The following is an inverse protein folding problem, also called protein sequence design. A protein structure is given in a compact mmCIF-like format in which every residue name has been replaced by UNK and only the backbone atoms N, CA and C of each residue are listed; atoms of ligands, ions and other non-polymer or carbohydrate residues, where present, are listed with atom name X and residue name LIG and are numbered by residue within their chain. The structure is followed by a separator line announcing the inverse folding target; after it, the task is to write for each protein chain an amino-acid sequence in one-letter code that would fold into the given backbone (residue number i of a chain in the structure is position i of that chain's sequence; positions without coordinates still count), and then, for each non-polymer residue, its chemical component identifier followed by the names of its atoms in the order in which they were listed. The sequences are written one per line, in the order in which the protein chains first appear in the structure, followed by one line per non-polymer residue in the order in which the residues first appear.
data_IF_222857798756
#
_entry.id   IF_222857798756
#
_cell.length_a   1.000
_cell.length_b   1.000
_cell.length_c   1.000
_cell.angle_alpha   90.00
_cell.angle_beta   90.00
_cell.angle_gamma   90.00
#
_symmetry.space_group_name_H-M   'P 1'
#
loop_
_entity.id
_entity.type
_entity.pdbx_description
1 polymer ?
#
# COMPACT_ATOMS: atom_id res chain seq x y z
N UNK A 1 3.35 -16.25 19.62
CA UNK A 1 2.02 -16.88 20.16
C UNK A 1 1.11 -16.54 19.15
N UNK A 2 0.59 -15.28 18.65
CA UNK A 2 -1.24 -15.02 17.85
C UNK A 2 -0.67 -15.86 16.45
N UNK A 3 0.87 -15.59 15.82
CA UNK A 3 0.83 -15.94 14.40
C UNK A 3 1.13 -17.51 14.77
N UNK A 4 1.06 -18.47 15.82
CA UNK A 4 0.69 -19.83 16.06
C UNK A 4 -0.48 -20.07 15.94
N UNK A 5 -1.27 -19.28 16.79
CA UNK A 5 -2.85 -19.19 16.54
C UNK A 5 -4.05 -19.11 15.33
N UNK A 6 -2.82 -18.01 14.69
CA UNK A 6 -3.63 -17.78 13.04
C UNK A 6 -3.42 -18.70 12.62
N UNK A 7 -2.03 -19.34 12.70
CA UNK A 7 -1.92 -20.77 11.69
C UNK A 7 -2.44 -21.93 11.60
N UNK A 8 -2.61 -22.19 13.08
CA UNK A 8 -3.36 -23.32 13.65
C UNK A 8 -5.28 -23.16 13.19
N UNK A 9 -5.78 -21.79 13.12
CA UNK A 9 -6.96 -21.90 12.85
C UNK A 9 -7.11 -22.13 11.53
N UNK A 10 -6.53 -21.26 10.30
CA UNK A 10 -6.41 -21.58 9.27
C UNK A 10 -6.13 -22.78 8.69
N UNK A 11 -5.59 -23.49 9.48
CA UNK A 11 -5.01 -25.00 9.00
C UNK A 11 -5.99 -25.66 9.56
N UNK A 12 -6.86 -25.87 10.72
CA UNK A 12 -8.19 -26.64 10.85
C UNK A 12 -9.23 -26.37 9.72
N UNK A 13 -9.68 -24.96 9.76
CA UNK A 13 -10.47 -24.91 8.78
C UNK A 13 -10.16 -24.61 7.54
N UNK A 14 -9.51 -24.73 6.64
CA UNK A 14 -9.45 -24.04 5.42
C UNK A 14 -8.78 -25.38 4.92
N UNK A 15 -7.51 -26.10 5.68
CA UNK A 15 -6.67 -27.00 5.34
C UNK A 15 -6.96 -28.78 5.52
N UNK A 16 -7.83 -28.45 6.59
CA UNK A 16 -8.46 -29.94 7.25
C UNK A 16 -9.88 -30.07 6.65
N UNK A 17 -10.55 -29.44 7.85
CA UNK A 17 -12.12 -29.69 7.83
C UNK A 17 -12.70 -29.56 6.27
N UNK A 18 -12.26 -28.62 5.41
CA UNK A 18 -12.83 -28.49 4.15
C UNK A 18 -12.21 -29.53 3.10
N UNK A 19 -11.56 -29.41 3.00
CA UNK A 19 -10.69 -30.66 1.78
C UNK A 19 -11.47 -32.10 2.14
N UNK A 20 -11.20 -32.42 3.03
CA UNK A 20 -12.17 -33.53 4.08
C UNK A 20 -13.55 -34.09 3.69
N UNK A 21 -14.21 -32.89 4.07
CA UNK A 21 -15.67 -32.95 3.19
C UNK A 21 -16.08 -32.86 2.36
N UNK A 22 -15.16 -31.28 1.73
CA UNK A 22 -16.04 -31.20 -0.19
C UNK A 22 -14.93 -31.80 -1.08
N UNK A 23 -13.77 -32.15 -0.99
CA UNK A 23 -12.78 -32.29 -1.35
C UNK A 23 -12.58 -34.20 -1.56
N UNK A 24 -12.65 -34.43 -0.79
CA UNK A 24 -12.51 -35.87 -0.45
C UNK A 24 -14.24 -36.89 -0.60
N UNK A 25 -15.11 -36.46 0.99
CA UNK A 25 -16.34 -37.15 0.92
C UNK A 25 -17.10 -36.46 -0.31
N UNK A 26 -17.31 -35.52 -0.75
CA UNK A 26 -18.55 -34.68 -1.69
C UNK A 26 -17.94 -35.47 -3.25
N UNK A 27 -16.53 -35.00 -3.42
CA UNK A 27 -16.05 -36.11 -4.23
C UNK A 27 -16.64 -37.52 -4.68
N UNK A 28 -16.55 -38.23 -3.58
CA UNK A 28 -16.79 -39.82 -3.41
C UNK A 28 -17.88 -40.16 -3.89
N UNK A 29 -19.12 -39.23 -3.05
CA UNK A 29 -20.19 -39.87 -2.86
C UNK A 29 -20.88 -39.49 -3.55
N UNK A 30 -21.08 -38.31 -3.90
CA UNK A 30 -21.60 -37.73 -4.96
C UNK A 30 -22.33 -38.50 -5.95
N UNK A 31 -20.93 -38.74 -7.11
CA UNK A 31 -21.15 -39.20 -8.04
C UNK A 31 -21.69 -40.34 -8.00
N UNK A 32 -21.57 -41.65 -6.72
CA UNK A 32 -21.52 -42.48 -6.45
C UNK A 32 -22.94 -42.63 -6.17
N UNK A 33 -23.59 -42.16 -5.58
CA UNK A 33 -25.01 -41.66 -5.15
C UNK A 33 -26.04 -41.22 -6.24
N UNK A 34 -25.91 -40.62 -6.86
CA UNK A 34 -26.41 -40.06 -8.27
C UNK A 34 -26.39 -40.94 -9.54
N UNK A 35 -25.15 -42.17 -9.33
CA UNK A 35 -25.03 -42.72 -10.22
C UNK A 35 -24.44 -42.92 -11.77
N UNK A 36 -23.45 -41.57 -11.33
CA UNK A 36 -22.59 -41.15 -12.48
C UNK A 36 -21.23 -42.05 -12.45
N UNK A 37 -20.55 -42.66 -13.64
CA UNK A 37 -19.55 -42.99 -13.54
C UNK A 37 -18.44 -41.92 -13.01
N UNK A 38 -18.47 -40.69 -13.23
CA UNK A 38 -17.33 -39.93 -13.09
C UNK A 38 -17.63 -38.43 -13.05
N UNK A 39 -17.26 -37.28 -12.46
CA UNK A 39 -17.72 -36.12 -12.31
C UNK A 39 -17.77 -35.68 -13.56
N UNK A 40 -18.66 -34.11 -14.02
CA UNK A 40 -18.31 -33.39 -14.86
C UNK A 40 -17.36 -33.41 -15.53
N UNK A 41 -16.40 -32.42 -14.55
CA UNK A 41 -15.48 -31.88 -15.11
C UNK A 41 -14.43 -32.18 -14.30
N UNK A 42 -14.03 -33.40 -14.95
CA UNK A 42 -12.76 -34.54 -14.22
C UNK A 42 -11.20 -33.25 -14.06
N UNK A 43 -10.90 -33.04 -15.26
CA UNK A 43 -10.10 -31.92 -14.64
C UNK A 43 -9.94 -31.11 -14.15
N UNK A 44 -10.79 -30.02 -14.17
CA UNK A 44 -11.39 -29.37 -13.62
C UNK A 44 -11.00 -29.57 -11.89
N UNK A 45 -11.67 -30.51 -11.58
CA UNK A 45 -11.19 -30.95 -9.93
C UNK A 45 -10.52 -31.38 -9.67
N UNK A 46 -9.22 -31.86 -10.79
CA UNK A 46 -8.35 -32.36 -10.09
C UNK A 46 -7.48 -31.06 -10.27
N UNK A 47 -7.37 -29.68 -10.85
CA UNK A 47 -6.72 -28.58 -10.54
C UNK A 47 -7.40 -28.00 -9.33
N UNK A 48 -8.77 -28.23 -8.80
CA UNK A 48 -9.18 -27.68 -7.74
C UNK A 48 -8.23 -28.15 -6.63
N UNK A 49 -8.11 -29.70 -6.52
CA UNK A 49 -7.03 -30.40 -5.75
C UNK A 49 -5.82 -29.97 -5.78
N UNK A 50 -5.43 -30.05 -6.63
CA UNK A 50 -4.00 -28.80 -6.96
C UNK A 50 -3.67 -27.64 -6.25
N UNK A 51 -4.41 -26.93 -6.04
CA UNK A 51 -4.24 -25.81 -5.51
C UNK A 51 -4.54 -25.59 -3.95
N UNK A 52 -5.21 -26.54 -3.71
CA UNK A 52 -4.97 -27.05 -1.99
C UNK A 52 -3.87 -26.88 -1.67
N UNK A 53 -2.91 -27.65 -1.74
CA UNK A 53 -1.73 -28.02 -1.59
C UNK A 53 -0.97 -27.02 -1.61
N UNK A 54 -0.78 -25.82 -2.72
CA UNK A 54 -0.62 -25.05 -3.32
C UNK A 54 -0.54 -23.67 -1.94
N UNK A 55 -1.59 -23.50 -1.47
CA UNK A 55 -2.22 -22.61 -0.36
C UNK A 55 -1.55 -23.26 1.04
N UNK A 56 -1.88 -24.66 1.21
CA UNK A 56 -1.39 -25.03 2.40
C UNK A 56 0.36 -24.68 2.66
N UNK A 57 0.87 -25.07 2.02
CA UNK A 57 2.11 -24.40 1.70
C UNK A 57 2.71 -22.92 2.13
N UNK A 58 2.13 -22.17 1.91
CA UNK A 58 2.30 -20.63 2.07
C UNK A 58 2.17 -20.61 3.67
N UNK A 59 0.67 -21.42 3.96
CA UNK A 59 0.22 -21.25 5.38
C UNK A 59 1.74 -21.63 6.35
N UNK A 60 1.84 -22.81 5.81
CA UNK A 60 3.11 -23.87 6.31
C UNK A 60 4.73 -22.37 6.65
N UNK A 61 4.75 -21.99 5.57
CA UNK A 61 5.91 -21.36 5.74
C UNK A 61 5.88 -20.32 6.70
N UNK A 62 4.31 -19.36 6.96
CA UNK A 62 4.63 -18.65 8.24
C UNK A 62 4.95 -19.85 9.49
N UNK A 63 3.56 -20.56 9.55
CA UNK A 63 3.55 -21.35 10.58
C UNK A 63 4.98 -21.82 11.19
N UNK A 64 5.89 -22.42 10.56
CA UNK A 64 7.24 -23.52 11.03
C UNK A 64 8.34 -22.27 10.43
N UNK A 65 8.15 -22.01 9.18
CA UNK A 65 9.63 -21.23 9.05
C UNK A 65 9.42 -19.36 9.53
N UNK A 66 10.79 -19.33 10.27
CA UNK A 66 10.62 -17.69 10.86
C UNK A 66 10.91 -16.75 9.84
N UNK A 67 9.99 -15.99 9.73
CA UNK A 67 10.14 -14.83 8.71
C UNK A 67 11.25 -13.80 8.73
N UNK A 68 12.34 -13.75 8.71
CA UNK A 68 13.48 -13.35 8.89
C UNK A 68 14.05 -12.91 7.85
N UNK A 69 13.54 -12.76 6.04
CA UNK A 69 14.25 -12.13 5.06
C UNK A 69 13.04 -11.14 4.43
N UNK A 70 12.04 -10.60 5.50
CA UNK A 70 11.37 -9.31 5.22
C UNK A 70 11.83 -8.53 5.82
N UNK A 71 12.88 -7.62 5.48
CA UNK A 71 13.00 -6.17 5.77
C UNK A 71 12.35 -5.18 5.48
N UNK A 72 11.28 -4.72 5.94
CA UNK A 72 10.49 -3.75 5.79
C UNK A 72 11.14 -2.05 6.12
N UNK A 73 11.66 -1.18 5.15
CA UNK A 73 12.00 -0.06 5.21
C UNK A 73 11.82 0.99 5.23
N UNK A 74 11.36 1.43 6.75
CA UNK A 74 10.03 2.67 6.92
C UNK A 74 10.94 3.86 5.79
N UNK A 75 10.04 3.97 4.85
CA UNK A 75 10.30 5.61 3.90
C UNK A 75 10.38 6.74 4.85
N UNK A 76 11.04 7.10 5.08
CA UNK A 76 10.76 8.69 5.75
C UNK A 76 10.71 9.61 4.54
N UNK A 77 9.93 9.65 4.85
CA UNK A 77 9.20 10.51 3.93
C UNK A 77 9.10 12.07 4.41
N UNK A 78 10.02 12.75 4.13
CA UNK A 78 9.79 13.99 4.85
C UNK A 78 8.60 14.77 3.52
N UNK A 79 7.87 15.70 4.31
CA UNK A 79 6.85 16.77 3.97
C UNK A 79 7.78 17.65 3.71
N UNK A 80 7.78 18.31 2.50
CA UNK A 80 8.49 19.64 2.17
C UNK A 80 7.87 20.21 2.06
N UNK A 81 7.14 21.51 2.81
CA UNK A 81 6.07 22.17 2.12
C UNK A 81 6.12 23.23 0.89
N UNK A 82 4.83 22.76 -0.46
CA UNK A 82 5.40 23.37 -1.72
C UNK A 82 5.15 24.79 -1.26
N UNK A 83 6.09 25.74 -2.68
CA UNK A 83 6.45 26.98 -2.27
C UNK A 83 5.22 27.92 -2.29
N UNK A 84 5.18 28.54 -1.50
CA UNK A 84 3.43 29.66 -1.93
C UNK A 84 4.15 30.98 -2.64
N UNK A 85 3.85 30.79 -4.26
CA UNK A 85 4.50 31.55 -4.57
C UNK A 85 3.52 33.72 -3.94
N UNK A 86 2.49 33.29 -3.49
CA UNK A 86 2.20 34.35 -3.75
C UNK A 86 2.65 35.72 -2.76
N UNK A 87 2.97 34.55 -1.70
CA UNK A 87 3.76 35.59 -0.47
C UNK A 87 4.90 36.60 -0.75
N UNK A 88 5.78 35.80 -1.89
CA UNK A 88 6.59 36.48 -2.29
C UNK A 88 6.89 37.51 -3.55
N UNK A 89 5.67 36.77 -4.01
CA UNK A 89 4.98 38.36 -5.30
C UNK A 89 5.20 39.63 -5.05
N UNK A 90 4.69 39.41 -3.14
CA UNK A 90 4.46 41.04 -3.15
C UNK A 90 5.27 41.34 -2.76
N UNK A 91 6.31 40.88 -1.90
CA UNK A 91 7.37 41.19 -1.49
C UNK A 91 8.53 41.94 -2.82
N UNK A 92 8.72 41.47 -4.09
CA UNK A 92 9.29 41.54 -5.04
C UNK A 92 8.51 42.81 -5.76
N UNK A 93 7.53 42.77 -5.58
CA UNK A 93 6.83 44.09 -6.12
C UNK A 93 7.16 45.06 -5.11
N UNK A 94 7.32 45.28 -3.75
CA UNK A 94 7.55 46.21 -3.24
C UNK A 94 8.98 46.71 -3.25
N UNK A 95 10.01 45.70 -3.26
CA UNK A 95 11.39 46.16 -3.98
C UNK A 95 11.30 46.59 -5.31
N UNK A 96 10.33 46.32 -6.44
CA UNK A 96 10.69 47.08 -7.93
C UNK A 96 9.70 48.10 -7.48
N UNK A 97 8.69 48.65 -6.88
CA UNK A 97 8.22 49.68 -6.58
C UNK A 97 9.21 50.70 -6.08
N UNK A 98 10.08 50.76 -5.24
CA UNK A 98 11.03 51.47 -4.64
C UNK A 98 12.23 51.76 -5.90
N UNK A 99 12.14 50.97 -6.96
CA UNK A 99 13.12 51.02 -8.16
C UNK A 99 12.78 51.52 -9.04
N UNK A 100 11.48 52.23 -9.18
CA UNK A 100 10.96 53.45 -10.07
C UNK A 100 12.19 54.26 -10.26
N UNK A 101 13.07 53.88 -11.00
CA UNK A 101 14.33 55.04 -11.60
C UNK A 101 13.13 55.24 -12.97
N UNK A 102 12.62 56.70 -12.86
CA UNK A 102 12.50 57.64 -14.30
C UNK A 102 12.68 56.98 -15.65
N UNK A 103 11.75 56.81 -16.26
CA UNK A 103 12.16 56.65 -17.25
C UNK A 103 13.26 56.99 -18.80
N UNK A 104 14.29 55.64 -18.80
CA UNK A 104 15.44 56.31 -19.68
C UNK A 104 15.21 55.75 -20.87
N UNK A 105 14.71 57.03 -21.57
CA UNK A 105 14.87 57.47 -23.28
C UNK A 105 15.97 56.44 -23.63
N UNK A 106 15.65 55.52 -24.28
CA UNK A 106 16.84 55.29 -25.02
C UNK A 106 17.32 56.06 -26.27
N UNK A 107 17.96 56.57 -26.69
CA UNK A 107 19.04 56.62 -27.90
C UNK A 107 19.85 55.83 -28.48
N UNK A 108 20.07 54.70 -29.34
CA UNK A 108 21.11 53.93 -29.68
C UNK A 108 22.06 54.54 -30.15
N UNK A 109 23.21 54.06 -30.52
CA UNK A 109 24.27 53.92 -31.19
C UNK A 109 25.56 54.94 -29.92
N UNK A 110 26.57 54.65 -30.10
CA UNK A 110 27.35 53.53 -30.43
C UNK A 110 28.59 53.17 -29.48
N UNK A 111 28.75 52.17 -28.95
CA UNK A 111 29.85 50.92 -28.92
C UNK A 111 31.42 51.55 -28.51
N UNK A 112 31.81 53.01 -27.98
CA UNK A 112 32.53 53.52 -27.65
C UNK A 112 32.85 54.37 -26.26
N UNK A 113 32.25 53.55 -25.10
CA UNK A 113 32.38 54.12 -23.67
C UNK A 113 32.84 53.07 -22.91
N UNK A 114 33.89 52.32 -23.23
CA UNK A 114 34.17 51.30 -22.12
C UNK A 114 35.79 51.84 -22.21
N UNK A 115 36.53 52.65 -21.86
CA UNK A 115 37.59 53.63 -21.69
C UNK A 115 37.33 55.62 -21.17
N UNK A 116 36.72 55.82 -20.83
CA UNK A 116 36.49 57.24 -19.93
C UNK A 116 36.07 57.26 -18.83
N UNK A 117 37.41 57.08 -17.90
CA UNK A 117 37.29 57.59 -16.38
C UNK A 117 36.71 58.59 -16.44
N UNK A 118 35.22 58.35 -15.65
CA UNK A 118 34.14 59.54 -15.47
C UNK A 118 34.89 60.17 -14.08
N UNK A 119 35.35 61.52 -13.49
CA UNK A 119 35.18 61.86 -12.36
C UNK A 119 34.24 61.86 -11.75
N UNK A 120 34.36 61.63 -10.38
CA UNK A 120 33.41 61.29 -9.28
C UNK A 120 32.47 63.13 -9.04
N UNK A 121 31.58 63.17 -9.64
CA UNK A 121 30.72 64.73 -8.80
C UNK A 121 30.73 64.31 -7.22
N UNK A 122 31.48 65.25 -6.85
CA UNK A 122 31.00 65.97 -4.73
C UNK A 122 29.82 66.71 -5.15
N UNK A 123 28.90 66.07 -4.16
CA UNK A 123 27.59 66.44 -3.97
C UNK A 123 27.59 66.88 -2.89
N UNK A 124 27.44 68.31 -3.20
CA UNK A 124 27.74 69.24 -2.07
C UNK A 124 25.79 69.48 -1.40
N UNK A 125 25.30 69.14 -0.29
CA UNK A 125 23.90 69.38 0.06
C UNK A 125 24.26 68.95 1.50
N UNK A 126 24.05 69.81 2.28
CA UNK A 126 24.44 70.36 3.42
C UNK A 126 23.75 69.86 5.27
N UNK A 127 22.48 69.19 4.89
CA UNK A 127 21.46 68.71 5.91
C UNK A 127 21.37 67.07 6.04
N UNK A 128 22.14 66.38 6.43
CA UNK A 128 22.13 65.05 7.39
C UNK A 128 23.28 64.74 7.80
N UNK A 129 23.37 64.88 9.36
CA UNK A 129 24.41 64.67 9.95
C UNK A 129 24.80 63.17 10.10
N UNK A 130 24.09 62.20 9.64
CA UNK A 130 24.63 60.73 9.31
C UNK A 130 24.19 59.77 7.82
N UNK A 131 25.08 60.24 7.16
CA UNK A 131 24.73 59.63 5.53
C UNK A 131 25.39 57.95 6.07
N UNK A 132 24.89 57.29 6.89
CA UNK A 132 25.71 55.88 6.61
C UNK A 132 25.39 55.08 5.25
N UNK A 133 26.15 55.16 4.40
CA UNK A 133 25.76 54.36 3.32
C UNK A 133 26.03 53.19 3.91
N UNK A 134 24.85 52.25 3.91
CA UNK A 134 24.03 51.16 4.67
C UNK A 134 24.63 50.41 3.14
N UNK A 135 25.46 49.44 2.93
CA UNK A 135 25.44 48.82 1.55
C UNK A 135 24.15 48.04 1.82
N UNK A 136 23.76 48.10 0.20
CA UNK A 136 22.13 46.89 -0.43
C UNK A 136 22.52 45.73 0.51
N UNK A 137 24.00 45.94 0.09
CA UNK A 137 24.57 44.15 0.66
C UNK A 137 23.93 43.32 1.89
N UNK A 138 23.77 44.15 2.98
CA UNK A 138 23.53 43.71 4.28
C UNK A 138 21.87 42.63 4.05
N UNK A 139 21.51 44.04 3.84
CA UNK A 139 19.97 43.50 3.66
C UNK A 139 19.40 42.37 2.67
N UNK A 140 20.57 42.32 1.46
CA UNK A 140 20.31 41.57 0.42
C UNK A 140 20.75 39.93 0.78
N UNK A 141 21.63 39.90 1.87
CA UNK A 141 22.26 38.80 2.60
C UNK A 141 21.05 38.28 3.22
N UNK A 142 20.50 38.71 4.12
CA UNK A 142 19.80 38.41 4.88
C UNK A 142 18.34 37.57 4.51
N UNK A 143 17.97 38.41 3.05
CA UNK A 143 16.81 37.98 2.20
C UNK A 143 17.20 36.72 1.61
N UNK A 144 18.72 36.23 1.25
CA UNK A 144 19.12 34.78 0.80
C UNK A 144 18.60 33.78 1.97
N UNK A 145 19.30 34.16 3.04
CA UNK A 145 18.79 33.38 4.36
C UNK A 145 17.43 32.56 4.72
N UNK A 146 16.38 34.03 4.04
CA UNK A 146 15.05 33.61 3.80
C UNK A 146 14.59 32.69 2.58
N UNK A 147 15.41 32.25 1.35
CA UNK A 147 14.83 31.58 0.85
C UNK A 147 14.70 29.92 0.79
N UNK A 148 13.22 29.59 0.26
CA UNK A 148 13.11 28.40 0.53
C UNK A 148 14.00 27.25 0.03
N UNK A 149 15.01 27.41 -1.18
CA UNK A 149 15.51 26.70 -1.73
C UNK A 149 17.12 26.53 -1.37
N UNK A 150 17.45 27.61 -0.52
CA UNK A 150 19.14 27.66 0.26
C UNK A 150 19.11 26.12 1.35
N UNK A 151 20.56 25.83 0.60
CA UNK A 151 21.38 24.33 1.14
C UNK A 151 20.97 24.82 2.86
N UNK A 152 21.40 26.06 3.30
CA UNK A 152 20.86 26.02 4.43
C UNK A 152 19.61 25.95 5.70
N UNK A 153 18.71 26.61 4.57
CA UNK A 153 17.17 26.39 5.13
C UNK A 153 16.47 25.12 4.87
N UNK A 154 16.84 24.60 4.09
CA UNK A 154 16.85 22.82 3.62
C UNK A 154 17.41 22.19 4.83
N UNK A 155 18.53 22.47 5.12
CA UNK A 155 19.29 21.60 6.02
C UNK A 155 18.57 22.00 7.67
N UNK A 156 18.04 23.18 8.20
CA UNK A 156 17.33 23.48 9.30
C UNK A 156 16.09 22.83 9.26
N UNK A 157 15.49 22.77 7.87
CA UNK A 157 14.05 22.50 7.94
C UNK A 157 14.10 20.90 8.52
N UNK A 158 15.51 20.00 7.36
CA UNK A 158 15.70 18.50 7.90
C UNK A 158 15.75 18.33 9.58
N UNK A 159 16.68 19.35 9.37
CA UNK A 159 17.53 19.29 11.46
C UNK A 159 16.21 18.93 12.19
N UNK A 160 15.20 20.28 12.32
CA UNK A 160 14.33 20.38 12.85
C UNK A 160 13.00 19.25 13.06
N UNK A 161 12.79 18.61 11.39
CA UNK A 161 12.11 17.61 11.50
C UNK A 161 12.82 16.12 12.39
N UNK A 162 14.27 16.41 11.98
CA UNK A 162 15.13 15.16 12.64
C UNK A 162 14.85 15.09 14.46
N UNK A 163 14.68 16.27 14.85
CA UNK A 163 14.52 16.84 16.33
C UNK A 163 13.47 16.18 16.70
N UNK A 164 12.03 15.79 15.82
CA UNK A 164 11.00 15.30 16.87
C UNK A 164 11.86 13.91 17.25
N UNK A 165 11.16 13.58 18.76
CA UNK A 165 11.79 12.78 19.94
C UNK A 165 11.11 10.68 19.14
N UNK A 166 11.41 10.18 18.47
CA UNK A 166 11.54 9.18 17.84
C UNK A 166 11.39 8.41 19.42
N UNK A 167 9.58 8.03 19.38
CA UNK A 167 9.66 6.72 20.02
C UNK A 167 9.88 5.42 19.87
N UNK A 168 11.09 4.87 20.38
CA UNK A 168 11.19 3.45 19.26
C UNK A 168 10.78 2.77 20.30
N UNK A 169 9.18 2.28 20.04
CA UNK A 169 8.51 0.91 20.61
C UNK A 169 9.22 0.22 20.00
N UNK A 170 9.68 -1.39 20.97
CA UNK A 170 10.28 -2.69 20.90
C UNK A 170 8.89 -2.95 20.50
N UNK A 171 8.50 -2.54 19.03
CA UNK A 171 7.34 -4.00 18.46
C UNK A 171 8.42 -5.54 17.94
N UNK A 172 6.90 -6.20 18.48
CA UNK A 172 7.75 -7.41 17.27
C UNK A 172 7.85 -7.12 16.22
N UNK A 173 8.51 -8.12 15.33
CA UNK A 173 9.16 -7.83 13.75
C UNK A 173 7.55 -7.10 13.30
N UNK A 174 7.30 -6.25 12.30
CA UNK A 174 6.22 -5.41 11.74
C UNK A 174 5.73 -7.16 10.88
N UNK A 175 6.72 -7.02 10.00
CA UNK A 175 6.57 -8.51 8.92
C UNK A 175 5.92 -9.66 9.30
N UNK A 176 6.60 -10.10 11.09
CA UNK A 176 5.82 -11.01 11.26
C UNK A 176 4.56 -10.87 12.06
N UNK A 177 3.97 -9.64 12.22
CA UNK A 177 2.78 -9.45 13.37
C UNK A 177 1.07 -9.92 12.23
N UNK A 178 0.17 -10.78 13.14
CA UNK A 178 -0.49 -11.75 11.93
C UNK A 178 -1.75 -11.00 13.18
N UNK A 179 -2.89 -11.09 12.50
CA UNK A 179 -4.18 -10.17 13.55
C UNK A 179 -5.05 -11.06 13.78
N UNK A 180 -5.05 -12.43 13.65
CA UNK A 180 -6.34 -13.41 13.91
C UNK A 180 -6.71 -14.21 12.72
N UNK A 181 -7.20 -15.56 12.88
CA UNK A 181 -7.28 -16.17 11.61
C UNK A 181 -8.61 -15.50 10.97
N UNK A 182 -9.33 -14.69 11.30
CA UNK A 182 -10.25 -14.00 10.96
C UNK A 182 -10.08 -12.36 10.56
N UNK A 183 -8.46 -12.27 10.31
CA UNK A 183 -8.17 -11.03 9.88
C UNK A 183 -9.04 -9.57 9.98
N UNK A 184 -9.59 -9.30 11.73
CA UNK A 184 -10.36 -8.21 11.85
C UNK A 184 -9.58 -6.96 11.53
N UNK A 185 -10.08 -5.73 10.93
CA UNK A 185 -9.92 -4.20 10.97
C UNK A 185 -10.41 -3.96 11.82
N UNK A 186 -9.28 -2.60 12.29
CA UNK A 186 -8.67 -2.58 12.23
C UNK A 186 -7.04 -2.94 12.07
N UNK A 187 -6.58 -3.89 13.21
CA UNK A 187 -5.80 -4.45 13.41
C UNK A 187 -5.33 -5.42 12.08
N UNK A 188 -5.74 -5.92 11.13
CA UNK A 188 -5.53 -6.35 9.97
C UNK A 188 -4.69 -5.46 9.00
N UNK A 189 -5.58 -4.07 8.63
CA UNK A 189 -4.82 -2.53 8.53
C UNK A 189 -3.85 -1.64 8.63
N UNK A 190 -3.46 -1.91 9.71
CA UNK A 190 -2.48 -0.78 11.15
C UNK A 190 -1.53 -0.85 10.13
N UNK A 191 -1.11 0.22 8.96
CA UNK A 191 -0.08 -0.16 8.54
C UNK A 191 1.58 0.85 9.93
N UNK A 192 0.87 0.94 10.93
CA UNK A 192 2.00 1.33 12.25
C UNK A 192 2.07 0.19 12.45
N UNK A 193 1.67 -1.22 12.42
CA UNK A 193 1.92 -2.84 13.47
C UNK A 193 2.36 -3.37 12.30
N UNK A 194 1.10 -3.38 11.31
CA UNK A 194 1.44 -4.54 10.16
C UNK A 194 2.15 -3.92 8.96
N UNK A 195 3.10 -5.03 8.35
CA UNK A 195 3.55 -4.19 7.21
C UNK A 195 3.78 -5.25 6.21
N UNK A 196 4.14 -5.36 5.07
CA UNK A 196 4.18 -5.86 3.95
C UNK A 196 5.14 -7.58 4.28
N UNK A 197 4.34 -8.85 4.00
CA UNK A 197 4.70 -10.01 5.31
C UNK A 197 3.92 -11.28 5.32
N UNK A 198 3.71 -11.50 6.67
CA UNK A 198 3.04 -12.44 7.10
C UNK A 198 1.69 -12.50 6.67
N UNK A 199 0.90 -11.81 7.20
CA UNK A 199 -0.32 -11.37 6.92
C UNK A 199 -0.98 -11.39 5.27
N UNK A 200 0.01 -10.72 4.38
CA UNK A 200 -0.38 -10.74 3.19
C UNK A 200 -0.55 -12.17 2.41
N UNK A 201 0.72 -12.93 2.62
CA UNK A 201 0.53 -14.29 2.46
C UNK A 201 -0.32 -15.26 2.86
N UNK A 202 -0.41 -14.86 4.25
CA UNK A 202 -1.89 -15.57 5.00
C UNK A 202 -2.92 -15.48 3.80
N UNK A 203 -3.52 -14.37 3.59
CA UNK A 203 -4.46 -13.62 2.78
C UNK A 203 -4.36 -14.03 1.45
N UNK A 204 -3.15 -14.23 0.78
CA UNK A 204 -3.02 -14.96 -0.32
C UNK A 204 -2.98 -16.73 0.25
N UNK A 205 -3.62 -17.11 0.87
CA UNK A 205 -3.18 -18.37 1.07
C UNK A 205 -5.07 -18.84 0.94
N UNK A 206 -5.31 -17.88 1.87
CA UNK A 206 -6.82 -18.30 2.28
C UNK A 206 -7.90 -17.93 0.80
N UNK A 207 -6.95 -17.36 -0.29
CA UNK A 207 -7.79 -16.95 -1.80
C UNK A 207 -7.55 -18.52 -2.75
N UNK A 208 -6.42 -18.89 -2.59
CA UNK A 208 -6.04 -20.29 -3.07
C UNK A 208 -7.07 -21.36 -2.78
N UNK A 209 -7.00 -21.09 -1.51
CA UNK A 209 -8.14 -22.15 -0.54
C UNK A 209 -9.67 -21.94 -0.85
N UNK A 210 -9.83 -20.52 -1.03
CA UNK A 210 -11.07 -20.25 -1.57
C UNK A 210 -11.37 -20.40 -3.33
N UNK A 211 -10.39 -20.51 -4.22
CA UNK A 211 -10.46 -20.90 -5.35
C UNK A 211 -10.98 -21.84 -5.79
N UNK A 212 -9.97 -23.02 -4.91
CA UNK A 212 -10.10 -24.68 -4.64
C UNK A 212 -11.74 -24.50 -4.61
N UNK A 213 -11.97 -24.40 -3.67
CA UNK A 213 -13.59 -24.68 -2.72
C UNK A 213 -14.59 -23.91 -3.54
N UNK A 214 -14.69 -22.84 -4.45
CA UNK A 214 -14.93 -22.60 -5.66
C UNK A 214 -15.20 -23.71 -6.92
N UNK A 215 -13.79 -24.07 -7.64
CA UNK A 215 -14.01 -25.17 -8.83
C UNK A 215 -13.99 -26.56 -8.32
N UNK A 216 -14.32 -27.06 -6.44
CA UNK A 216 -14.84 -28.30 -6.04
C UNK A 216 -16.54 -28.36 -6.38
N UNK A 217 -16.97 -27.09 -6.12
CA UNK A 217 -18.03 -26.81 -5.07
C UNK A 217 -19.00 -26.87 -6.65
N UNK A 218 -18.37 -25.93 -7.30
CA UNK A 218 -19.35 -25.76 -8.84
C UNK A 218 -18.96 -27.24 -10.00
N UNK A 219 -18.30 -28.03 -9.83
CA UNK A 219 -18.46 -28.96 -10.35
C UNK A 219 -19.41 -30.27 -9.67
N UNK A 220 -19.60 -30.12 -8.45
CA UNK A 220 -20.31 -31.38 -7.56
C UNK A 220 -22.03 -30.75 -7.93
N UNK A 221 -22.24 -29.24 -7.84
CA UNK A 221 -23.70 -28.74 -7.89
C UNK A 221 -23.75 -28.91 -9.60
N UNK A 222 -22.68 -29.20 -10.70
CA UNK A 222 -22.70 -29.39 -11.83
C UNK A 222 -23.16 -30.94 -12.35
N UNK A 223 -22.28 -31.87 -11.77
CA UNK A 223 -22.39 -33.08 -11.49
C UNK A 223 -23.79 -33.90 -11.23
N UNK A 224 -24.28 -33.08 -10.43
CA UNK A 224 -25.72 -33.55 -9.48
C UNK A 224 -27.48 -33.05 -10.75
N UNK A 225 -26.83 -31.83 -11.11
CA UNK A 225 -27.65 -31.25 -12.40
C UNK A 225 -27.74 -32.45 -13.66
N UNK A 226 -26.67 -32.41 -14.17
CA UNK A 226 -26.29 -33.28 -15.52
C UNK A 226 -26.51 -34.63 -16.00
N UNK A 227 -25.72 -35.01 -14.90
CA UNK A 227 -25.06 -36.78 -14.99
C UNK A 227 -26.17 -37.52 -14.17
N UNK A 228 -27.30 -36.81 -13.30
CA UNK A 228 -27.97 -37.96 -12.92
C UNK A 228 -28.66 -38.86 -13.86
N UNK A 229 -28.38 -40.28 -13.20
CA UNK A 229 -29.28 -41.52 -13.54
C UNK A 229 -30.71 -41.43 -14.17
N UNK A 230 -31.45 -41.36 -15.05
CA UNK A 230 -32.71 -41.31 -15.18
C UNK A 230 -33.42 -42.50 -14.22
N UNK A 231 -34.43 -41.85 -13.67
CA UNK A 231 -35.25 -42.28 -12.62
C UNK A 231 -34.54 -41.59 -11.37
N UNK A 232 -34.13 -41.62 -11.08
CA UNK A 232 -32.93 -40.71 -9.57
C UNK A 232 -33.37 -39.01 -9.75
N UNK A 233 -33.85 -38.93 -10.69
CA UNK A 233 -34.16 -37.00 -11.29
C UNK A 233 -35.15 -36.37 -10.15
N UNK A 234 -36.19 -37.64 -9.90
CA UNK A 234 -37.50 -37.07 -9.04
C UNK A 234 -37.42 -37.20 -7.70
N UNK A 235 -37.91 -35.87 -7.29
CA UNK A 235 -37.75 -35.72 -5.85
C UNK A 235 -38.33 -36.69 -4.89
N UNK A 236 -38.98 -37.52 -5.11
CA UNK A 236 -40.03 -38.62 -4.24
C UNK A 236 -38.80 -39.64 -4.59
N UNK A 237 -37.67 -39.87 -4.72
CA UNK A 237 -36.25 -40.91 -4.69
C UNK A 237 -35.36 -40.58 -3.36
N UNK A 238 -35.82 -40.72 -2.59
CA UNK A 238 -34.44 -40.42 -1.50
C UNK A 238 -33.25 -41.17 -1.95
N UNK A 239 -32.12 -39.98 -1.77
CA UNK A 239 -31.05 -39.76 -2.07
C UNK A 239 -30.18 -40.55 -0.30
N UNK A 240 -29.75 -41.26 -0.04
CA UNK A 240 -28.49 -41.13 1.68
C UNK A 240 -28.46 -40.04 1.95
N UNK A 241 -28.87 -39.57 3.18
CA UNK A 241 -29.12 -38.21 4.56
C UNK A 241 -27.74 -37.38 3.89
N UNK A 242 -26.38 -38.16 4.20
CA UNK A 242 -24.86 -37.80 3.76
C UNK A 242 -25.20 -36.89 2.69
N UNK A 243 -25.05 -37.46 1.23
CA UNK A 243 -25.13 -36.40 -0.03
C UNK A 243 -26.55 -35.13 0.17
N UNK A 244 -27.52 -35.38 1.02
CA UNK A 244 -28.24 -34.49 1.15
C UNK A 244 -27.65 -33.28 1.93
N UNK A 245 -27.25 -33.68 3.05
CA UNK A 245 -26.71 -32.53 3.54
C UNK A 245 -25.29 -31.83 2.92
N UNK A 246 -24.19 -32.79 2.36
CA UNK A 246 -23.34 -32.32 1.20
C UNK A 246 -23.75 -31.64 0.39
N UNK A 247 -24.38 -31.44 -0.28
CA UNK A 247 -26.03 -31.05 -1.35
C UNK A 247 -26.20 -29.53 -0.89
N UNK A 248 -26.71 -29.61 0.43
CA UNK A 248 -27.44 -28.37 1.14
C UNK A 248 -25.68 -27.41 1.30
N UNK A 249 -25.08 -27.83 2.00
CA UNK A 249 -23.79 -27.21 2.55
C UNK A 249 -23.12 -27.00 0.62
N UNK A 250 -22.87 -27.42 -0.15
CA UNK A 250 -22.82 -27.04 -1.41
C UNK A 250 -23.30 -25.67 -2.43
N UNK A 251 -24.79 -26.30 -1.79
CA UNK A 251 -25.70 -24.93 -2.13
C UNK A 251 -25.51 -23.55 -1.28
N UNK A 252 -25.38 -23.68 -0.07
CA UNK A 252 -24.91 -23.00 0.59
C UNK A 252 -23.44 -21.85 0.67
N UNK A 253 -22.44 -22.81 0.14
CA UNK A 253 -21.50 -22.06 -0.18
C UNK A 253 -21.38 -21.40 -1.35
N UNK A 254 -22.23 -21.67 -2.40
CA UNK A 254 -23.00 -20.72 -3.80
C UNK A 254 -23.33 -19.65 -3.73
N UNK A 255 -24.16 -19.81 -2.48
CA UNK A 255 -24.83 -18.21 -2.07
C UNK A 255 -23.97 -17.21 -1.56
#
# INVERSE_FOLDING_TARGET
YLQVATAHGLIMVFFVVVPIFFGGFANFLIPYHVGSKDVAFPRLNSIGFWIQPLGFLLVAKIAFLRTTSWKYYDKTSFFLQPYNKFVYKNFFHFLIGELSFNSFKQSLDEVLFLFLWKPRKKITNTDYTSFFFNPLNLSFLDSFFYYSDNLWSLANKVVSSRRKKIYVTKCSNRAAVTAGWTFITPFSSNMKYSGFGAQDILLVSVVLAGISTTISFTNLLITRRTLVAPGLRNRRVLIPFITISLLLTLRLLAI
#
